data_IF_082448124237
#
_entry.id   IF_082448124237
#
_cell.length_a   1.000
_cell.length_b   1.000
_cell.length_c   1.000
_cell.angle_alpha   90.00
_cell.angle_beta   90.00
_cell.angle_gamma   90.00
#
_symmetry.space_group_name_H-M   'P 1'
#
loop_
_entity.id
_entity.type
_entity.pdbx_description
1 polymer ?
#
# COMPACT_ATOMS: atom_id res chain seq x y z
N UNK A 1 -1.54 -5.59 5.44
CA UNK A 1 -1.48 -6.15 6.39
C UNK A 1 -2.43 -5.01 7.46
N UNK A 2 -3.75 -5.96 8.23
CA UNK A 2 -4.37 -4.52 8.87
C UNK A 2 -3.75 -4.98 10.45
N UNK A 3 -3.31 -4.04 10.60
CA UNK A 3 -2.32 -3.47 11.95
C UNK A 3 -3.91 -3.36 12.80
N UNK A 4 -4.52 -3.75 13.62
CA UNK A 4 -5.77 -3.38 14.62
C UNK A 4 -5.12 -3.13 15.92
N UNK A 5 -5.24 -1.97 16.39
CA UNK A 5 -4.70 -0.90 17.62
C UNK A 5 -6.37 -0.29 17.57
N UNK A 6 -7.21 -0.69 18.66
CA UNK A 6 -9.14 -0.34 18.78
C UNK A 6 -9.65 -0.24 17.56
N UNK A 7 -9.69 -1.51 17.08
CA UNK A 7 -10.90 -1.84 15.92
C UNK A 7 -11.18 -1.35 15.05
N UNK A 8 -9.74 0.13 14.55
CA UNK A 8 -9.18 0.38 13.50
C UNK A 8 -8.40 0.33 12.06
N UNK A 9 -8.62 0.27 11.64
CA UNK A 9 -7.51 -0.36 10.35
C UNK A 9 -6.88 0.70 9.72
N UNK A 10 -5.07 0.56 9.89
CA UNK A 10 -4.56 1.14 8.80
C UNK A 10 -4.11 0.50 7.42
N UNK A 11 -3.92 1.14 6.64
CA UNK A 11 -3.58 0.29 5.43
C UNK A 11 -2.33 0.82 4.62
N UNK A 12 -1.42 -0.27 4.48
CA UNK A 12 0.25 0.02 3.57
C UNK A 12 -0.10 -0.12 2.32
N UNK A 13 0.40 1.24 1.22
CA UNK A 13 0.38 1.44 0.17
C UNK A 13 2.02 1.37 -0.58
N UNK A 14 1.71 0.47 -1.23
CA UNK A 14 3.58 0.35 -1.64
C UNK A 14 3.73 0.34 -2.79
N UNK A 15 4.78 1.55 -3.22
CA UNK A 15 4.68 1.75 -4.36
C UNK A 15 6.45 1.90 -5.02
N UNK A 16 6.01 1.29 -6.08
CA UNK A 16 8.00 0.87 -6.58
C UNK A 16 7.72 1.98 -7.69
N UNK A 17 8.62 3.15 -7.98
CA UNK A 17 9.36 3.95 -8.95
C UNK A 17 9.37 2.86 -9.98
N UNK A 18 9.83 1.97 -10.46
CA UNK A 18 10.82 1.72 -10.98
C UNK A 18 11.92 1.91 -11.55
N UNK A 19 12.66 2.88 -11.38
CA UNK A 19 13.52 4.23 -11.85
C UNK A 19 14.06 3.11 -12.99
N UNK A 20 14.72 4.05 -13.83
CA UNK A 20 15.16 3.23 -14.76
C UNK A 20 16.66 3.65 -14.03
N UNK A 21 17.45 2.37 -14.37
CA UNK A 21 18.15 1.65 -13.32
C UNK A 21 19.70 2.40 -14.47
N UNK A 22 20.40 2.95 -14.12
CA UNK A 22 21.36 3.83 -14.71
C UNK A 22 22.51 2.89 -14.61
N UNK A 23 22.90 2.24 -13.08
CA UNK A 23 24.20 1.07 -13.00
C UNK A 23 23.62 0.01 -12.59
N UNK A 24 23.56 -1.37 -12.47
CA UNK A 24 23.25 -2.49 -11.47
C UNK A 24 23.01 -2.22 -10.21
N UNK A 25 24.06 -0.89 -9.86
CA UNK A 25 24.09 -0.95 -8.10
C UNK A 25 23.51 -0.38 -8.03
N UNK A 26 22.52 0.52 -8.70
CA UNK A 26 21.45 1.44 -8.54
C UNK A 26 20.16 1.03 -7.99
N UNK A 27 20.11 0.43 -6.74
CA UNK A 27 19.09 -0.43 -5.48
C UNK A 27 18.00 -0.16 -6.22
N UNK A 28 16.87 -1.00 -6.16
CA UNK A 28 15.63 -0.29 -6.51
C UNK A 28 14.89 0.07 -5.01
N UNK A 29 14.35 1.54 -5.29
CA UNK A 29 13.37 2.39 -3.97
C UNK A 29 12.49 2.14 -3.69
N UNK A 30 11.84 1.64 -3.14
CA UNK A 30 10.50 1.69 -3.01
C UNK A 30 9.64 2.22 -1.92
N UNK A 31 8.77 3.29 -1.98
CA UNK A 31 8.01 3.72 -1.27
C UNK A 31 7.00 3.29 -0.50
N UNK A 32 6.74 3.44 0.76
CA UNK A 32 5.59 2.88 1.21
C UNK A 32 4.82 3.73 2.55
N UNK A 33 3.79 3.93 1.96
CA UNK A 33 2.73 4.77 2.41
C UNK A 33 1.64 4.07 3.85
N UNK A 34 1.73 4.51 4.20
CA UNK A 34 1.36 4.01 6.05
C UNK A 34 0.32 5.26 6.05
N UNK A 35 -0.99 4.58 5.47
CA UNK A 35 -2.50 5.19 5.37
C UNK A 35 -3.26 5.06 7.02
N UNK A 36 -3.68 6.31 7.42
CA UNK A 36 -4.38 5.76 8.74
C UNK A 36 -5.46 7.16 8.81
N UNK A 37 -6.53 7.16 9.75
CA UNK A 37 -7.20 8.10 10.42
C UNK A 37 -6.84 8.76 11.58
N UNK A 38 -5.79 7.43 12.44
CA UNK A 38 -5.53 8.14 13.60
C UNK A 38 -3.86 7.83 13.25
N UNK A 39 -3.52 7.98 14.48
CA UNK A 39 -2.12 8.06 14.95
C UNK A 39 -2.03 6.44 15.34
N UNK A 40 -1.08 5.65 14.63
CA UNK A 40 -0.52 4.67 15.35
C UNK A 40 0.12 4.44 17.05
N UNK A 41 -0.36 3.79 17.48
CA UNK A 41 0.98 3.14 18.93
C UNK A 41 1.87 3.09 18.40
N UNK A 42 2.96 3.49 18.81
CA UNK A 42 4.68 2.86 18.86
C UNK A 42 4.68 1.71 18.62
N UNK A 43 4.22 0.43 19.41
CA UNK A 43 4.37 -1.00 18.94
C UNK A 43 3.77 -1.12 17.75
N UNK A 44 2.20 -0.58 17.12
CA UNK A 44 1.63 -1.24 15.94
C UNK A 44 2.60 -0.56 14.73
N UNK A 45 3.25 0.78 15.41
CA UNK A 45 4.08 1.25 14.43
C UNK A 45 5.34 0.51 13.76
N UNK A 46 6.01 -0.07 15.27
CA UNK A 46 7.34 -0.89 14.87
C UNK A 46 6.76 -2.20 14.30
N UNK A 47 5.61 -3.05 14.34
CA UNK A 47 4.97 -4.23 14.09
C UNK A 47 4.95 -4.16 12.44
N UNK A 48 4.70 -2.50 12.10
CA UNK A 48 4.68 -2.35 10.24
C UNK A 48 6.18 -1.79 10.21
N UNK A 49 6.95 -1.72 10.71
CA UNK A 49 8.03 -1.65 10.29
C UNK A 49 8.83 -3.00 10.19
N UNK A 50 8.48 -3.83 10.98
CA UNK A 50 8.88 -5.20 10.89
C UNK A 50 8.42 -6.25 9.66
N UNK A 51 7.04 -5.79 9.37
CA UNK A 51 6.53 -6.66 8.34
C UNK A 51 7.22 -6.14 6.88
N UNK A 52 7.34 -4.45 6.53
CA UNK A 52 8.02 -4.34 5.89
C UNK A 52 9.50 -4.81 5.64
N UNK A 53 10.27 -4.72 6.68
CA UNK A 53 11.75 -5.62 6.94
C UNK A 53 11.42 -7.04 6.30
N UNK A 54 10.71 -7.67 6.58
CA UNK A 54 10.54 -9.50 6.08
C UNK A 54 10.10 -9.39 5.02
N UNK A 55 9.24 -8.86 4.21
CA UNK A 55 8.30 -8.53 3.12
C UNK A 55 9.64 -8.41 1.94
N UNK A 56 10.72 -6.60 2.48
CA UNK A 56 11.59 -6.30 1.40
C UNK A 56 12.65 -7.39 1.45
N UNK A 57 13.53 -7.65 2.65
CA UNK A 57 14.87 -8.19 3.14
C UNK A 57 14.88 -9.25 2.26
N UNK A 58 14.04 -9.71 0.91
CA UNK A 58 13.79 -11.08 0.34
C UNK A 58 14.03 -10.39 -0.79
N UNK A 59 14.25 -9.04 -1.09
CA UNK A 59 14.40 -8.42 -2.41
C UNK A 59 15.82 -7.78 -2.27
N UNK A 60 16.62 -8.60 -3.79
CA UNK A 60 18.00 -8.18 -3.78
C UNK A 60 18.16 -6.85 -4.01
N UNK A 61 19.23 -5.82 -3.54
CA UNK A 61 19.46 -4.60 -3.70
C UNK A 61 18.31 -3.69 -3.83
N UNK A 62 17.58 -3.65 -2.37
CA UNK A 62 16.33 -3.18 -2.28
C UNK A 62 16.27 -2.01 -1.14
N UNK A 63 16.04 -0.87 -0.76
CA UNK A 63 15.66 -0.11 0.18
C UNK A 63 14.32 0.66 0.02
N UNK A 64 13.72 0.97 1.71
CA UNK A 64 12.36 1.58 1.33
C UNK A 64 12.42 2.80 2.22
N UNK A 65 11.57 3.62 2.06
CA UNK A 65 11.41 5.06 2.56
C UNK A 65 9.79 4.62 3.08
N UNK A 66 9.43 5.19 4.12
CA UNK A 66 7.79 4.76 4.47
C UNK A 66 7.32 6.41 5.10
N UNK A 67 6.50 6.78 4.30
CA UNK A 67 5.42 7.99 4.52
C UNK A 67 4.50 7.94 5.10
N UNK A 68 4.51 8.59 6.59
CA UNK A 68 2.61 8.40 7.16
C UNK A 68 1.69 9.29 6.54
N UNK A 69 0.35 8.99 6.20
CA UNK A 69 -0.51 9.67 5.66
C UNK A 69 -1.32 9.33 6.51
N UNK A 70 -1.85 10.67 6.75
CA UNK A 70 -3.41 10.85 7.60
C UNK A 70 -4.45 11.28 7.00
N UNK A 71 -5.35 10.39 6.57
CA UNK A 71 -6.89 10.20 6.02
C UNK A 71 -7.88 10.78 6.98
N UNK A 72 -9.14 11.73 6.47
CA UNK A 72 -10.00 11.94 6.62
C UNK A 72 -10.73 11.00 7.21
N UNK A 73 -11.37 10.12 6.62
CA UNK A 73 -12.17 9.02 6.80
C UNK A 73 -12.05 7.48 6.24
N UNK A 74 -12.04 6.66 7.24
CA UNK A 74 -11.44 5.22 6.77
C UNK A 74 -12.35 4.70 5.67
N UNK A 75 -11.92 3.95 4.62
CA UNK A 75 -12.76 3.53 3.59
C UNK A 75 -12.90 2.25 3.65
N UNK A 76 -14.50 2.34 4.42
CA UNK A 76 -14.89 1.08 4.21
C UNK A 76 -15.74 0.13 2.54
N UNK A 77 -15.09 -0.73 2.37
CA UNK A 77 -15.55 -1.91 1.50
C UNK A 77 -15.69 -3.22 1.99
N UNK A 78 -16.54 -3.77 0.97
CA UNK A 78 -17.08 -4.98 1.57
C UNK A 78 -16.04 -5.63 0.10
N UNK A 79 -14.85 -6.55 0.66
CA UNK A 79 -13.65 -7.72 0.13
C UNK A 79 -14.69 -8.73 0.00
N UNK A 80 -14.71 -9.32 -1.42
CA UNK A 80 -14.34 -9.57 -2.30
C UNK A 80 -15.30 -8.15 -3.79
N UNK A 81 -16.56 -8.05 -3.22
CA UNK A 81 -17.12 -7.56 -3.68
C UNK A 81 -17.40 -6.00 -4.19
N UNK A 82 -16.93 -5.45 -3.21
CA UNK A 82 -16.70 -3.83 -3.91
C UNK A 82 -15.43 -3.75 -4.20
N UNK A 83 -14.59 -4.29 -5.04
CA UNK A 83 -13.21 -4.40 -5.69
C UNK A 83 -13.06 -2.81 -6.31
N UNK A 84 -13.94 -2.29 -7.01
CA UNK A 84 -14.60 -1.25 -8.27
C UNK A 84 -13.75 -0.14 -6.92
N UNK A 85 -14.55 -0.27 -5.66
CA UNK A 85 -14.39 0.97 -4.15
C UNK A 85 -13.01 1.26 -4.19
N UNK A 86 -12.56 -0.15 -4.17
CA UNK A 86 -11.21 -0.09 -3.56
C UNK A 86 -10.36 0.17 -4.76
N UNK A 87 -10.51 0.34 -5.88
CA UNK A 87 -9.79 0.70 -7.02
C UNK A 87 -9.99 2.32 -7.33
N UNK A 88 -11.28 3.06 -6.91
CA UNK A 88 -11.49 4.44 -6.85
C UNK A 88 -11.19 5.12 -5.68
N UNK A 89 -10.33 3.99 -4.54
CA UNK A 89 -10.00 5.12 -3.39
C UNK A 89 -8.52 4.77 -3.48
N UNK A 90 -7.85 3.79 -3.97
CA UNK A 90 -6.28 3.75 -4.61
C UNK A 90 -6.30 4.84 -5.64
N UNK A 91 -7.34 5.24 -6.42
CA UNK A 91 -6.89 6.16 -7.36
C UNK A 91 -7.02 7.92 -6.88
N UNK A 92 -7.96 7.92 -5.94
CA UNK A 92 -7.49 8.87 -4.69
C UNK A 92 -6.39 9.26 -3.97
N UNK A 93 -5.92 7.94 -4.07
CA UNK A 93 -4.70 8.02 -2.79
C UNK A 93 -3.33 8.62 -4.22
N UNK A 94 -3.26 8.05 -4.81
CA UNK A 94 -2.57 8.38 -5.63
C UNK A 94 -2.78 9.70 -6.05
N UNK A 95 -4.05 10.03 -6.11
CA UNK A 95 -4.09 11.62 -6.81
C UNK A 95 -3.22 12.67 -5.39
N UNK A 96 -4.07 12.37 -3.97
CA UNK A 96 -3.41 13.38 -2.79
C UNK A 96 -1.89 13.14 -2.86
N UNK A 97 -1.21 12.24 -3.07
CA UNK A 97 0.11 11.53 -3.19
C UNK A 97 0.96 12.37 -4.20
N UNK A 98 0.30 12.77 -5.36
CA UNK A 98 0.99 13.49 -6.52
C UNK A 98 1.18 12.25 -6.91
N UNK A 99 1.34 10.92 -7.19
CA UNK A 99 2.06 10.00 -8.01
C UNK A 99 1.55 10.12 -8.91
N UNK A 100 2.53 9.99 -10.28
CA UNK A 100 2.10 9.62 -11.76
C UNK A 100 2.62 8.66 -12.38
N UNK A 101 1.49 7.76 -11.67
CA UNK A 101 0.43 7.10 -11.90
C UNK A 101 -0.80 6.55 -12.71
N UNK A 102 -0.86 5.85 -14.15
CA UNK A 102 -2.42 5.55 -14.12
C UNK A 102 -2.24 4.23 -13.86
N UNK A 103 -3.61 4.01 -13.11
CA UNK A 103 -3.92 2.94 -12.48
C UNK A 103 -4.20 1.67 -13.95
N UNK A 104 -4.14 0.39 -14.28
CA UNK A 104 -5.12 -0.44 -14.83
C UNK A 104 -6.19 -0.52 -15.04
N UNK A 105 -7.45 -0.49 -16.05
CA UNK A 105 -8.55 -0.89 -16.05
C UNK A 105 -8.46 -2.35 -15.13
N UNK A 106 -9.30 -1.79 -14.40
CA UNK A 106 -9.98 -3.38 -14.41
C UNK A 106 -11.34 -3.38 -14.49
N UNK A 107 -11.30 -4.72 -14.36
CA UNK A 107 -13.09 -5.35 -14.57
C UNK A 107 -13.49 -6.34 -14.14
N UNK A 108 -14.85 -6.26 -13.81
CA UNK A 108 -15.24 -7.77 -12.76
C UNK A 108 -14.40 -9.12 -12.81
N UNK A 109 -14.09 -9.04 -14.71
CA UNK A 109 -13.64 -10.30 -14.85
C UNK A 109 -12.26 -10.48 -14.29
N UNK A 110 -11.65 -9.99 -14.30
CA UNK A 110 -10.26 -9.82 -13.31
C UNK A 110 -10.26 -10.39 -11.97
N UNK A 111 -11.38 -9.94 -11.29
CA UNK A 111 -12.19 -10.79 -9.86
C UNK A 111 -12.12 -11.93 -10.00
N UNK A 112 -12.50 -13.09 -11.55
CA UNK A 112 -13.11 -14.21 -11.15
C UNK A 112 -12.20 -15.03 -11.02
N UNK A 113 -11.32 -14.98 -10.78
CA UNK A 113 -10.32 -15.63 -10.65
C UNK A 113 -9.80 -15.46 -8.88
N UNK A 114 -9.90 -14.19 -8.70
CA UNK A 114 -9.55 -14.00 -6.88
C UNK A 114 -10.54 -14.26 -6.17
N UNK A 115 -11.60 -14.89 -6.54
CA UNK A 115 -12.76 -15.57 -5.08
C UNK A 115 -11.90 -17.54 -5.32
N UNK A 116 -10.82 -17.33 -4.07
CA UNK A 116 -10.87 -18.92 -3.87
C UNK A 116 -12.31 -19.49 -3.27
N UNK A 117 -12.63 -20.00 -4.22
CA UNK A 117 -13.31 -21.44 -3.89
C UNK A 117 -12.71 -22.07 -2.76
#
# INVERSE_FOLDING_TARGET
MIVNDDDRTAFLLIYDERRPQKKAEDGNHIKLFLISTFELSEAAYEDVLRFNDDLLDMKYNCSYFMESVKVAEEFEFDFPFEMRAIRTYVEELVHVLKLDVTLPELSEKDFNYLSQD
#
